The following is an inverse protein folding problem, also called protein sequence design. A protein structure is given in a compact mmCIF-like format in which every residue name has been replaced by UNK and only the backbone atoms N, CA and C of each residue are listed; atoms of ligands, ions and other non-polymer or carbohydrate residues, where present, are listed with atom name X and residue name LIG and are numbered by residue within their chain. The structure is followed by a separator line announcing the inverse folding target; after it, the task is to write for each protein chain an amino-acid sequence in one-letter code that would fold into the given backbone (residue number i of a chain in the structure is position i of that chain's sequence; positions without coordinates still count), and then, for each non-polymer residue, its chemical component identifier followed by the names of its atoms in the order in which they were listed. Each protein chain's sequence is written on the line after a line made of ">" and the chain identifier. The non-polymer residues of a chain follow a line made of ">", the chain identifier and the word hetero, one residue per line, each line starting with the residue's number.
data_IF_345047764831
#
_entry.id   IF_345047764831
#
_cell.length_a   1.000
_cell.length_b   1.000
_cell.length_c   1.000
_cell.angle_alpha   90.00
_cell.angle_beta   90.00
_cell.angle_gamma   90.00
#
_symmetry.space_group_name_H-M   'P 1'
#
loop_
_entity.id
_entity.type
_entity.pdbx_description
1 polymer ?
#
# COMPACT_ATOMS: atom_id res chain seq x y z
N UNK A 1 24.85 -0.26 -16.54
CA UNK A 1 25.53 0.97 -16.03
C UNK A 1 26.09 0.58 -13.98
N UNK A 2 27.57 -0.08 -13.95
CA UNK A 2 27.25 -0.22 -12.72
C UNK A 2 26.81 0.61 -11.47
N UNK A 3 26.40 0.08 -10.71
CA UNK A 3 26.38 -0.35 -9.18
C UNK A 3 26.81 0.08 -8.16
N UNK A 4 27.15 2.00 -8.52
CA UNK A 4 27.77 2.46 -7.16
C UNK A 4 26.57 2.86 -6.90
N UNK A 5 26.35 3.41 -5.35
CA UNK A 5 24.87 4.31 -5.03
C UNK A 5 25.36 5.84 -5.18
N UNK A 6 26.74 6.07 -5.66
CA UNK A 6 26.93 7.53 -5.89
C UNK A 6 26.86 8.00 -8.15
N UNK A 7 25.85 6.81 -8.43
CA UNK A 7 26.12 6.47 -9.73
C UNK A 7 24.93 6.97 -10.91
N UNK A 8 24.01 7.86 -9.75
CA UNK A 8 22.84 8.71 -10.42
C UNK A 8 23.04 10.12 -10.84
N UNK A 9 23.67 10.86 -11.25
CA UNK A 9 22.93 12.27 -12.08
C UNK A 9 21.93 12.21 -11.80
N UNK A 10 21.22 13.65 -10.89
CA UNK A 10 20.25 14.47 -10.59
C UNK A 10 19.10 13.73 -11.91
N UNK A 11 19.66 14.38 -13.40
CA UNK A 11 19.12 14.39 -14.43
C UNK A 11 18.57 12.42 -14.59
N UNK A 12 19.65 12.02 -14.32
CA UNK A 12 18.93 10.58 -14.71
C UNK A 12 18.26 10.16 -13.56
N UNK A 13 18.29 10.33 -12.50
CA UNK A 13 17.59 9.77 -11.40
C UNK A 13 16.30 10.24 -11.01
N UNK A 14 16.01 11.91 -11.69
CA UNK A 14 14.80 12.17 -12.10
C UNK A 14 14.01 11.13 -13.71
N UNK A 15 14.96 11.39 -14.64
CA UNK A 15 14.55 10.10 -15.51
C UNK A 15 13.30 8.88 -15.25
N UNK A 16 14.56 7.86 -14.81
CA UNK A 16 14.16 6.94 -13.65
C UNK A 16 12.70 6.62 -12.80
N UNK A 17 12.98 7.76 -12.17
CA UNK A 17 11.70 7.85 -11.08
C UNK A 17 10.51 8.18 -11.55
N UNK A 18 10.31 8.90 -12.63
CA UNK A 18 9.04 9.27 -13.52
C UNK A 18 8.93 8.66 -14.51
N UNK A 19 9.51 7.55 -14.73
CA UNK A 19 9.59 6.28 -15.68
C UNK A 19 8.33 5.61 -14.34
N UNK A 20 9.29 5.32 -13.53
CA UNK A 20 8.39 4.66 -11.89
C UNK A 20 7.17 5.06 -11.37
N UNK A 21 6.84 6.11 -11.68
CA UNK A 21 5.56 7.04 -11.16
C UNK A 21 4.50 6.51 -12.63
N UNK A 22 5.36 6.79 -14.02
CA UNK A 22 4.61 6.44 -15.12
C UNK A 22 3.84 5.23 -15.03
N UNK A 23 4.69 4.02 -14.87
CA UNK A 23 4.35 2.63 -14.36
C UNK A 23 3.30 2.30 -13.73
N UNK A 24 3.31 3.36 -12.23
CA UNK A 24 2.77 3.14 -11.16
C UNK A 24 1.09 3.57 -12.04
N UNK A 25 0.88 4.45 -12.50
CA UNK A 25 -0.15 4.89 -13.13
C UNK A 25 -0.38 4.91 -13.96
N UNK A 26 -0.13 3.91 -15.10
CA UNK A 26 -0.89 2.65 -15.62
C UNK A 26 -1.32 1.62 -15.17
N UNK A 27 -0.67 1.17 -14.11
CA UNK A 27 -1.20 0.06 -12.74
C UNK A 27 -2.33 0.72 -12.40
N UNK A 28 -2.50 2.23 -11.93
CA UNK A 28 -3.91 3.15 -11.43
C UNK A 28 -5.00 3.10 -12.11
N UNK A 29 -4.46 3.53 -13.82
CA UNK A 29 -5.64 2.95 -14.66
C UNK A 29 -5.93 2.10 -15.07
N UNK A 30 -5.09 0.78 -15.23
CA UNK A 30 -5.77 -0.58 -15.07
C UNK A 30 -6.47 -0.81 -14.15
N UNK A 31 -6.54 -0.81 -12.82
CA UNK A 31 -7.08 -0.68 -11.73
C UNK A 31 -8.46 -0.13 -11.47
N UNK A 32 -8.48 0.87 -11.83
CA UNK A 32 -9.82 1.68 -12.39
C UNK A 32 -10.66 1.41 -13.68
N UNK A 33 -10.32 1.12 -14.64
CA UNK A 33 -10.55 0.57 -15.58
C UNK A 33 -11.07 -0.90 -15.47
N UNK A 34 -10.54 -1.65 -14.44
CA UNK A 34 -10.94 -3.46 -14.09
C UNK A 34 -11.85 -2.99 -13.28
N UNK A 35 -11.99 -1.96 -12.22
CA UNK A 35 -12.98 -1.86 -11.23
C UNK A 35 -14.43 -2.26 -11.65
N UNK A 36 -15.27 -2.66 -10.48
CA UNK A 36 -16.56 -2.67 -10.77
C UNK A 36 -17.07 -1.80 -9.37
N UNK A 37 -16.66 -1.85 -8.78
CA UNK A 37 -17.31 -0.74 -7.95
C UNK A 37 -16.86 0.96 -8.12
N UNK A 38 -18.33 2.04 -8.00
CA UNK A 38 -17.80 3.97 -8.00
C UNK A 38 -16.45 3.96 -7.02
N UNK A 39 -16.87 3.15 -6.11
CA UNK A 39 -15.76 3.38 -5.24
C UNK A 39 -13.79 3.55 -5.78
N UNK A 40 -13.73 2.39 -6.46
CA UNK A 40 -12.51 2.48 -6.87
C UNK A 40 -12.76 3.17 -8.03
N UNK A 41 -13.61 2.74 -9.10
CA UNK A 41 -13.51 3.48 -10.81
C UNK A 41 -13.90 4.87 -10.44
N UNK A 42 -14.26 5.21 -9.95
CA UNK A 42 -14.70 6.66 -9.99
C UNK A 42 -14.21 7.68 -8.40
N UNK A 43 -14.21 7.32 -7.52
CA UNK A 43 -13.68 7.54 -6.17
C UNK A 43 -12.44 7.71 -5.87
N UNK A 44 -11.51 6.73 -6.63
CA UNK A 44 -10.19 6.98 -6.64
C UNK A 44 -9.92 5.99 -5.02
N UNK A 45 -10.46 5.61 -4.12
CA UNK A 45 -10.57 5.09 -3.11
C UNK A 45 -8.88 3.73 -3.01
N UNK A 46 -8.24 4.13 -3.59
CA UNK A 46 -7.11 2.94 -4.22
C UNK A 46 -5.37 3.59 -3.61
N UNK A 47 -5.14 2.70 -3.55
CA UNK A 47 -2.92 3.22 -4.05
C UNK A 47 -2.41 1.85 -4.86
N UNK A 48 -1.92 2.54 -5.49
CA UNK A 48 -0.94 1.51 -5.88
C UNK A 48 0.17 2.02 -5.98
N UNK A 49 1.42 0.90 -5.22
CA UNK A 49 2.64 1.53 -5.07
C UNK A 49 3.86 0.26 -5.83
N UNK A 50 5.02 0.49 -6.29
CA UNK A 50 6.01 -0.21 -6.81
C UNK A 50 7.38 -0.53 -5.42
N UNK A 51 7.94 -1.91 -5.23
CA UNK A 51 8.61 -1.90 -4.16
C UNK A 51 9.74 -2.18 -4.57
N UNK A 52 10.87 -2.51 -4.43
CA UNK A 52 12.45 -3.08 -4.60
C UNK A 52 12.18 -4.45 -4.27
N UNK A 53 13.28 -5.66 -4.23
CA UNK A 53 13.19 -6.73 -3.81
C UNK A 53 12.73 -6.93 -1.87
N UNK A 54 13.64 -5.82 -1.38
CA UNK A 54 13.91 -5.91 0.37
C UNK A 54 12.59 -4.94 0.50
N UNK A 55 11.63 -5.01 -0.32
CA UNK A 55 10.24 -4.23 -0.21
C UNK A 55 10.09 -2.57 0.69
N UNK A 56 11.12 -2.13 -0.21
CA UNK A 56 11.42 -0.39 -0.08
C UNK A 56 10.59 0.16 -0.95
N UNK A 57 9.63 0.83 -0.78
CA UNK A 57 8.89 1.62 -1.97
C UNK A 57 9.91 2.66 -2.77
N UNK A 58 10.15 2.59 -4.14
CA UNK A 58 10.11 3.22 -5.30
C UNK A 58 8.93 4.55 -5.48
N UNK A 59 7.90 3.55 -6.08
CA UNK A 59 6.84 4.92 -6.55
C UNK A 59 5.58 4.58 -6.06
N UNK A 60 4.70 5.82 -5.91
CA UNK A 60 3.17 5.02 -5.60
C UNK A 60 3.05 5.87 -7.34
N UNK A 61 1.32 5.48 -7.80
CA UNK A 61 0.72 6.37 -8.32
C UNK A 61 0.43 7.60 -8.42
N UNK A 62 -0.07 8.76 -8.93
CA UNK A 62 0.11 10.11 -9.02
C UNK A 62 -1.48 10.22 -8.17
N UNK A 63 -2.62 9.23 -8.38
CA UNK A 63 -3.70 9.05 -8.11
C UNK A 63 -4.19 8.47 -6.84
N UNK A 64 -3.49 8.01 -6.67
CA UNK A 64 -3.40 7.16 -4.68
C UNK A 64 -3.62 7.94 -3.88
N UNK A 65 -4.17 7.50 -2.88
CA UNK A 65 -4.26 7.61 -1.70
C UNK A 65 -3.04 7.80 -0.58
N UNK A 66 -2.52 9.13 -0.08
CA UNK A 66 -1.26 9.06 -0.10
C UNK A 66 -1.03 8.64 1.40
N UNK A 67 -1.74 8.04 2.41
CA UNK A 67 -1.91 7.59 3.42
C UNK A 67 -0.82 6.46 3.46
N UNK A 68 -1.33 5.13 2.04
CA UNK A 68 -0.84 3.98 2.56
C UNK A 68 0.53 3.71 1.86
N UNK A 69 1.32 4.73 1.92
CA UNK A 69 2.48 4.74 1.51
C UNK A 69 3.58 4.20 3.19
N UNK A 70 2.79 5.05 4.24
CA UNK A 70 3.60 4.15 5.44
C UNK A 70 2.86 2.43 5.87
N UNK A 71 2.12 2.38 5.00
CA UNK A 71 1.54 0.95 5.64
C UNK A 71 1.65 -0.19 4.96
N UNK A 72 2.00 0.19 3.50
CA UNK A 72 2.03 -0.66 2.13
C UNK A 72 3.71 -1.85 2.76
N UNK A 73 4.56 -0.70 2.93
CA UNK A 73 6.07 -1.57 2.96
C UNK A 73 5.80 -1.99 4.70
N UNK A 74 4.88 -2.39 5.39
CA UNK A 74 5.39 -2.92 6.62
C UNK A 74 4.27 -3.71 6.60
N UNK A 75 3.03 -3.79 5.57
CA UNK A 75 2.25 -5.12 5.23
C UNK A 75 3.08 -5.88 4.33
N UNK A 76 3.50 -5.83 3.17
CA UNK A 76 4.31 -6.57 2.72
C UNK A 76 5.44 -7.26 3.41
N UNK A 77 5.72 -6.56 4.07
CA UNK A 77 6.73 -7.39 5.48
C UNK A 77 6.00 -8.23 6.12
N UNK A 78 4.94 -8.37 6.41
CA UNK A 78 3.88 -9.54 7.04
C UNK A 78 3.63 -10.36 6.64
N UNK A 79 3.40 -9.87 5.43
CA UNK A 79 3.59 -10.99 4.54
C UNK A 79 4.63 -12.08 3.41
N UNK A 80 5.43 -11.36 3.75
CA UNK A 80 6.82 -12.20 3.50
C UNK A 80 7.63 -12.55 4.73
N UNK A 81 6.78 -12.35 5.97
CA UNK A 81 6.94 -13.38 7.16
C UNK A 81 6.65 -14.71 6.81
N UNK A 82 4.99 -14.58 6.48
CA UNK A 82 4.33 -15.44 6.31
C UNK A 82 4.80 -16.37 5.26
N UNK A 83 4.92 -15.86 4.15
CA UNK A 83 6.01 -16.32 2.59
C UNK A 83 7.15 -15.98 2.40
N UNK A 84 7.92 -16.63 2.80
CA UNK A 84 9.33 -16.12 2.67
C UNK A 84 9.63 -16.24 1.09
N UNK A 85 10.68 -14.86 0.44
CA UNK A 85 10.67 -14.68 -0.70
C UNK A 85 11.06 -15.83 -1.50
N UNK A 86 11.65 -17.23 -1.16
CA UNK A 86 12.10 -17.94 -1.43
C UNK A 86 11.48 -18.80 -1.61
N UNK A 87 10.09 -19.24 -1.14
CA UNK A 87 8.94 -19.88 -1.14
C UNK A 87 7.85 -19.26 -2.35
N UNK A 88 8.26 -18.01 -2.60
CA UNK A 88 7.14 -17.46 -3.96
C UNK A 88 7.64 -18.56 -5.10
N UNK A 89 6.55 -18.02 -6.30
CA UNK A 89 6.84 -18.52 -7.54
C UNK A 89 6.50 -17.76 -8.45
N UNK A 90 6.49 -17.38 -9.74
CA UNK A 90 5.65 -16.75 -10.88
C UNK A 90 4.67 -16.78 -10.82
N UNK A 91 3.95 -16.10 -11.03
CA UNK A 91 2.53 -15.93 -10.86
C UNK A 91 1.43 -16.21 -9.43
N UNK A 92 2.16 -16.45 -8.42
CA UNK A 92 1.76 -16.09 -7.54
C UNK A 92 0.84 -14.93 -6.75
N UNK A 93 0.16 -14.31 -6.41
CA UNK A 93 -0.67 -13.25 -5.38
C UNK A 93 -1.33 -13.73 -4.06
N UNK A 94 -0.61 -12.54 -3.42
CA UNK A 94 -0.61 -12.48 -1.91
C UNK A 94 -1.58 -11.19 -1.49
N UNK A 95 -3.18 -11.87 -0.85
CA UNK A 95 -3.79 -10.82 -0.18
C UNK A 95 -3.87 -11.43 1.10
N UNK A 96 -4.79 -9.90 1.99
CA UNK A 96 -4.72 -9.90 3.16
C UNK A 96 -6.08 -8.34 3.43
N UNK A 97 -6.86 -8.50 3.96
CA UNK A 97 -7.57 -6.89 4.48
C UNK A 97 -7.75 -7.05 6.27
N UNK A 98 -6.71 -7.74 6.82
CA UNK A 98 -6.59 -7.55 8.37
C UNK A 98 -6.02 -6.26 8.31
N UNK A 99 -6.73 -6.38 9.67
CA UNK A 99 -6.73 -4.48 9.84
C UNK A 99 -5.14 -4.26 10.86
N UNK A 100 -4.62 -5.27 11.22
CA UNK A 100 -3.27 -5.32 11.96
C UNK A 100 -1.86 -5.26 11.35
N UNK A 101 -2.60 -5.89 10.22
CA UNK A 101 -1.77 -5.88 9.34
C UNK A 101 -1.33 -5.24 8.30
N UNK A 102 -2.65 -4.70 7.52
CA UNK A 102 -2.98 -4.09 6.51
C UNK A 102 -2.73 -2.57 7.05
N UNK A 103 -3.86 -2.18 6.79
CA UNK A 103 -4.35 -0.55 6.60
C UNK A 103 -4.95 0.01 7.45
N UNK A 104 -5.56 -0.63 8.99
CA UNK A 104 -6.15 -0.34 9.93
C UNK A 104 -8.05 -0.34 10.02
N UNK A 105 -8.39 -1.10 8.83
CA UNK A 105 -9.95 -1.18 8.49
C UNK A 105 -10.00 -2.47 8.07
N UNK A 106 -11.21 -2.97 7.76
CA UNK A 106 -11.94 -4.17 7.01
C UNK A 106 -11.72 -4.33 5.19
N UNK A 107 -12.05 -3.08 5.24
CA UNK A 107 -12.43 -2.94 3.82
C UNK A 107 -11.30 -2.80 2.59
N UNK A 108 -10.45 -2.29 2.95
CA UNK A 108 -8.82 -2.38 2.23
C UNK A 108 -8.46 -3.91 2.24
N UNK A 109 -8.78 -4.43 0.34
CA UNK A 109 -7.60 -5.41 0.17
C UNK A 109 -6.34 -4.61 0.16
N UNK A 110 -5.49 -5.66 0.44
CA UNK A 110 -4.04 -5.42 -0.09
C UNK A 110 -3.91 -6.26 -0.76
N UNK A 111 -3.44 -6.59 -1.40
CA UNK A 111 -2.94 -7.46 -3.17
C UNK A 111 -1.56 -7.24 -3.51
N UNK A 112 -0.75 -8.35 -3.46
CA UNK A 112 0.64 -7.83 -4.02
C UNK A 112 0.81 -8.97 -4.98
N UNK A 113 1.58 -8.72 -5.73
CA UNK A 113 2.46 -9.86 -6.69
C UNK A 113 3.71 -9.58 -6.82
N UNK A 114 5.08 -10.69 -6.28
CA UNK A 114 6.01 -10.63 -6.81
C UNK A 114 6.04 -10.81 -7.69
N UNK A 115 7.56 -9.78 -8.78
CA UNK A 115 8.00 -9.57 -10.19
C UNK A 115 9.41 -10.13 -9.72
N UNK A 116 9.23 -11.47 -11.11
CA UNK A 116 10.41 -12.38 -10.93
C UNK A 116 11.49 -11.47 -12.53
N UNK A 117 12.29 -11.67 -12.66
CA UNK A 117 13.36 -11.51 -13.27
C UNK A 117 14.46 -12.56 -12.94
N UNK A 118 14.80 -13.49 -14.36
CA UNK A 118 16.24 -14.29 -14.30
C UNK A 118 15.86 -15.48 -13.17
N UNK A 119 14.78 -15.82 -12.37
CA UNK A 119 14.53 -16.90 -11.23
C UNK A 119 14.49 -15.82 -10.15
N UNK A 120 14.94 -14.49 -10.28
CA UNK A 120 14.92 -14.15 -8.76
C UNK A 120 13.82 -12.79 -8.71
N UNK A 121 13.83 -12.35 -7.42
CA UNK A 121 12.74 -11.14 -7.19
C UNK A 121 13.26 -10.35 -7.68
N UNK A 122 12.91 -9.41 -8.73
CA UNK A 122 13.58 -7.98 -8.91
C UNK A 122 12.40 -7.11 -7.92
N UNK A 123 11.41 -7.24 -7.45
CA UNK A 123 10.60 -6.31 -6.73
C UNK A 123 9.10 -6.89 -6.66
N UNK A 124 8.29 -5.97 -5.94
CA UNK A 124 6.92 -6.20 -5.76
C UNK A 124 5.76 -5.31 -6.62
N UNK A 125 4.63 -5.42 -6.79
CA UNK A 125 3.93 -4.76 -7.41
C UNK A 125 2.46 -4.78 -6.31
N UNK A 126 1.92 -3.88 -5.19
CA UNK A 126 0.78 -3.80 -4.65
C UNK A 126 -0.20 -2.96 -4.51
N UNK A 127 -1.04 -3.65 -5.03
CA UNK A 127 -2.14 -2.29 -4.78
C UNK A 127 -3.16 -2.46 -3.51
N UNK A 128 -4.16 -1.34 -3.22
CA UNK A 128 -4.82 -1.55 -2.08
C UNK A 128 -6.18 -0.78 -2.65
N UNK A 129 -7.29 -1.15 -2.22
CA UNK A 129 -8.32 -0.97 -2.73
C UNK A 129 -9.83 -1.05 -1.49
N UNK A 130 -10.48 0.06 -1.47
CA UNK A 130 -11.67 -0.19 -0.71
C UNK A 130 -12.89 -1.17 -1.18
N UNK A 131 -13.21 -2.11 -0.95
CA UNK A 131 -13.67 -2.89 -1.28
C UNK A 131 -15.16 -2.30 -1.39
N UNK A 132 -16.22 -2.82 -1.98
CA UNK A 132 -17.80 -2.16 -1.70
C UNK A 132 -18.71 -3.06 -0.25
N UNK A 133 -17.89 -3.86 -0.40
CA UNK A 133 -18.22 -4.65 0.75
C UNK A 133 -17.83 -5.83 1.41
N UNK A 134 -17.80 -5.70 2.77
CA UNK A 134 -16.81 -6.58 3.39
C UNK A 134 -17.79 -8.06 4.17
N UNK A 135 -19.21 -7.64 4.47
CA UNK A 135 -20.42 -8.29 5.43
C UNK A 135 -20.41 -7.61 6.44
N UNK A 136 -20.51 -8.67 7.25
CA UNK A 136 -20.36 -7.99 9.09
C UNK A 136 -22.06 -7.38 8.82
N UNK A 137 -21.99 -6.13 10.37
CA UNK A 137 -23.04 -5.53 10.01
C UNK A 137 -22.95 -3.99 9.32
N UNK A 138 -22.51 -4.16 8.24
CA UNK A 138 -22.06 -3.21 7.13
C UNK A 138 -21.54 -1.57 7.80
N UNK A 139 -21.72 -0.31 6.72
CA UNK A 139 -21.37 0.54 7.20
C UNK A 139 -22.28 1.29 8.25
N UNK A 140 -21.43 1.52 10.13
CA UNK A 140 -22.12 2.20 10.69
C UNK A 140 -21.25 2.34 11.83
N UNK A 141 -21.00 3.42 12.59
CA UNK A 141 -20.44 2.45 14.02
C UNK A 141 -21.11 1.93 15.12
N UNK A 142 -22.13 1.25 14.65
CA UNK A 142 -22.40 0.08 15.78
C UNK A 142 -22.01 -1.16 16.28
N UNK A 143 -20.84 -1.26 15.08
CA UNK A 143 -19.54 -2.52 15.60
C UNK A 143 -19.18 -2.39 16.81
N UNK A 144 -18.93 -3.34 17.40
CA UNK A 144 -17.61 -3.41 18.85
C UNK A 144 -17.43 -4.74 19.29
N UNK A 145 -17.09 -5.37 18.04
CA UNK A 145 -15.60 -5.65 18.04
C UNK A 145 -15.29 -6.00 16.75
N UNK A 146 -14.34 -6.78 16.10
CA UNK A 146 -13.77 -7.04 14.60
C UNK A 146 -14.47 -7.80 14.23
N UNK A 147 -15.24 -8.61 14.87
CA UNK A 147 -16.17 -10.02 14.09
C UNK A 147 -17.47 -9.31 13.70
N UNK A 148 -17.38 -8.28 14.28
CA UNK A 148 -18.80 -7.31 13.91
C UNK A 148 -18.79 -6.88 12.27
N UNK A 149 -17.72 -6.27 11.93
CA UNK A 149 -17.26 -5.61 10.75
C UNK A 149 -16.93 -6.38 9.88
N UNK A 150 -16.99 -7.97 9.34
CA UNK A 150 -17.22 -8.71 8.61
C UNK A 150 -16.11 -9.68 8.31
N UNK A 151 -15.54 -9.74 7.39
CA UNK A 151 -14.62 -10.93 6.84
C UNK A 151 -13.33 -10.71 6.49
N UNK A 152 -12.52 -11.38 7.67
CA UNK A 152 -11.35 -10.69 8.07
C UNK A 152 -10.62 -12.11 7.05
N UNK A 153 -9.81 -11.77 6.20
CA UNK A 153 -9.26 -12.60 5.66
C UNK A 153 -7.89 -12.92 5.95
N UNK A 154 -7.13 -13.53 6.64
CA UNK A 154 -5.42 -13.73 7.18
C UNK A 154 -4.64 -13.65 5.86
N UNK A 155 -3.69 -12.84 6.02
CA UNK A 155 -2.54 -13.17 4.78
C UNK A 155 -2.15 -14.55 4.03
N UNK A 156 -3.26 -15.29 2.89
CA UNK A 156 -3.00 -16.06 2.06
C UNK A 156 -2.55 -16.13 0.31
N UNK A 157 -2.36 -16.82 -0.11
CA UNK A 157 -2.26 -16.84 -1.46
C UNK A 157 -3.58 -17.09 -2.45
N UNK A 158 -4.18 -16.10 -3.30
CA UNK A 158 -5.51 -15.49 -3.48
C UNK A 158 -5.46 -16.57 -5.13
N UNK A 159 -3.96 -16.30 -5.57
CA UNK A 159 -3.31 -17.13 -7.08
C UNK A 159 -2.16 -17.59 -6.76
N UNK A 160 -2.19 -18.81 -6.76
CA UNK A 160 -0.69 -19.77 -6.61
C UNK A 160 -0.34 -20.20 -8.61
N UNK A 161 0.78 -20.19 -8.65
CA UNK A 161 1.12 -19.96 -9.86
C UNK A 161 0.32 -20.21 -10.97
N UNK A 162 -0.55 -18.71 -11.27
CA UNK A 162 -1.16 -18.05 -12.50
C UNK A 162 -2.69 -18.68 -12.20
N UNK A 163 -2.69 -20.14 -11.12
CA UNK A 163 -4.65 -20.53 -10.94
C UNK A 163 -4.99 -19.62 -9.76
N UNK A 164 -5.76 -19.51 -9.68
CA UNK A 164 -7.36 -18.55 -8.81
C UNK A 164 -7.37 -19.58 -7.78
N UNK A 165 -7.47 -19.47 -6.54
CA UNK A 165 -8.09 -19.97 -5.47
C UNK A 165 -9.31 -19.83 -5.39
N UNK A 166 -10.44 -20.86 -6.51
CA UNK A 166 -11.78 -20.91 -6.13
C UNK A 166 -12.58 -21.32 -4.18
N UNK A 167 -11.87 -21.84 -3.46
CA UNK A 167 -12.47 -21.62 -2.07
C UNK A 167 -12.19 -20.00 -1.70
N UNK A 168 -10.82 -19.81 -2.00
CA UNK A 168 -10.96 -17.83 -1.23
C UNK A 168 -12.94 -17.31 -1.87
N UNK A 169 -12.17 -17.29 -3.59
CA UNK A 169 -13.12 -16.64 -3.92
C UNK A 169 -14.62 -16.77 -3.46
N UNK A 170 -15.09 -17.84 -2.94
CA UNK A 170 -15.81 -18.45 -2.84
C UNK A 170 -16.55 -17.92 -1.23
N UNK A 171 -15.55 -18.22 -0.39
CA UNK A 171 -15.59 -17.36 0.68
C UNK A 171 -16.05 -16.06 0.84
N UNK A 172 -15.02 -14.91 -0.26
CA UNK A 172 -15.09 -14.05 -0.06
C UNK A 172 -16.77 -13.79 -0.38
N UNK A 173 -17.69 -14.55 -2.07
CA UNK A 173 -18.62 -14.37 -2.36
C UNK A 173 -20.05 -14.12 -1.33
N UNK A 174 -19.44 -15.74 -0.49
CA UNK A 174 -20.58 -16.14 0.46
C UNK A 174 -20.95 -14.81 1.72
N UNK A 175 -19.69 -13.87 2.33
CA UNK A 175 -19.62 -13.53 3.04
C UNK A 175 -19.98 -11.75 2.75
N UNK A 176 -20.50 -11.79 1.55
CA UNK A 176 -20.67 -10.42 1.05
C UNK A 176 -22.30 -10.18 0.21
N UNK A 177 -23.15 -8.84 -0.05
CA UNK A 177 -24.19 -8.38 0.06
C UNK A 177 -23.98 -8.02 -1.99
N UNK A 178 -22.38 -7.99 -1.84
CA UNK A 178 -22.50 -7.17 -3.63
C UNK A 178 -21.22 -8.02 -4.47
N UNK A 179 -21.41 -9.50 -4.82
CA UNK A 179 -20.70 -10.57 -4.84
C UNK A 179 -19.59 -9.91 -5.74
N UNK A 180 -20.77 -9.60 -7.09
CA UNK A 180 -19.94 -9.60 -8.52
C UNK A 180 -18.91 -8.41 -8.44
N UNK A 181 -19.42 -7.15 -7.45
CA UNK A 181 -18.72 -5.86 -7.75
C UNK A 181 -17.33 -6.45 -6.34
N UNK A 182 -17.87 -6.74 -5.37
CA UNK A 182 -16.27 -6.92 -4.80
C UNK A 182 -15.55 -8.20 -5.56
N UNK A 183 -16.04 -9.71 -5.71
CA UNK A 183 -15.06 -9.90 -6.46
C UNK A 183 -14.11 -9.36 -8.01
N UNK A 184 -14.97 -8.71 -8.74
CA UNK A 184 -14.87 -7.96 -9.79
C UNK A 184 -13.52 -6.78 -8.95
N UNK A 185 -13.57 -6.19 -7.92
CA UNK A 185 -12.82 -5.36 -7.29
C UNK A 185 -11.33 -5.90 -7.17
N UNK A 186 -11.52 -7.60 -6.55
CA UNK A 186 -10.38 -8.26 -5.87
C UNK A 186 -9.59 -8.45 -7.40
N UNK A 187 -10.35 -8.75 -8.42
CA UNK A 187 -9.33 -9.49 -9.60
C UNK A 187 -8.86 -8.25 -10.47
N UNK A 188 -9.70 -6.51 -10.36
CA UNK A 188 -8.85 -5.88 -10.75
C UNK A 188 -7.30 -5.20 -10.12
N UNK A 189 -7.37 -5.60 -8.76
CA UNK A 189 -6.03 -5.95 -8.25
C UNK A 189 -5.37 -6.87 -8.68
N UNK A 190 -5.74 -8.20 -8.73
CA UNK A 190 -4.61 -9.44 -9.65
C UNK A 190 -4.11 -8.53 -10.87
N UNK A 191 -5.06 -7.90 -11.28
CA UNK A 191 -5.00 -7.55 -13.15
C UNK A 191 -3.88 -6.51 -13.13
N UNK A 192 -4.13 -5.14 -11.81
CA UNK A 192 -3.02 -3.98 -12.53
C UNK A 192 -1.59 -4.41 -11.97
N UNK A 193 -2.05 -5.70 -10.58
CA UNK A 193 -0.28 -6.07 -10.70
C UNK A 193 0.58 -6.75 -11.92
N UNK A 194 -0.20 -7.51 -12.37
CA UNK A 194 0.52 -8.27 -13.55
C UNK A 194 0.82 -7.30 -14.36
N UNK A 195 -0.26 -6.12 -14.59
CA UNK A 195 0.39 -5.04 -16.13
C UNK A 195 1.44 -4.58 -15.36
N UNK A 196 1.34 -4.01 -14.01
CA UNK A 196 2.55 -3.24 -13.51
C UNK A 196 4.25 -4.35 -13.14
N UNK A 197 3.77 -5.36 -12.84
CA UNK A 197 4.77 -6.11 -13.30
C UNK A 197 5.80 -6.76 -14.44
N UNK A 198 4.87 -6.63 -15.28
CA UNK A 198 5.36 -6.99 -16.91
C UNK A 198 5.88 -5.45 -16.92
N UNK A 199 5.42 -4.25 -16.87
CA UNK A 199 6.18 -2.89 -17.53
C UNK A 199 7.26 -2.74 -16.20
N UNK A 200 7.52 -2.89 -15.21
CA UNK A 200 8.51 -3.06 -14.01
C UNK A 200 9.43 -3.57 -15.25
N UNK A 201 9.52 -5.07 -15.37
CA UNK A 201 10.42 -6.04 -16.22
C UNK A 201 11.16 -4.86 -17.53
N UNK A 202 9.75 -4.58 -18.15
CA UNK A 202 10.23 -3.70 -19.36
C UNK A 202 11.11 -2.53 -19.13
N UNK A 203 11.08 -1.66 -18.01
CA UNK A 203 11.38 -0.49 -17.79
C UNK A 203 12.77 -1.32 -17.22
N UNK A 204 13.13 -2.40 -17.18
CA UNK A 204 14.30 -3.02 -16.41
C UNK A 204 15.35 -3.24 -17.33
N UNK A 205 14.82 -3.65 -18.14
CA UNK A 205 15.32 -4.17 -19.44
C UNK A 205 15.41 -2.92 -20.63
N UNK A 206 14.88 -2.18 -20.79
CA UNK A 206 15.12 -0.68 -21.55
C UNK A 206 16.01 0.01 -21.16
N UNK A 207 16.70 0.17 -19.13
CA UNK A 207 17.38 1.20 -19.02
C UNK A 207 18.62 0.21 -18.96
N UNK A 208 18.58 -1.09 -18.99
CA UNK A 208 19.87 -2.00 -17.87
C UNK A 208 20.03 -2.31 -16.71
N UNK A 209 18.91 -2.10 -16.08
CA UNK A 209 18.62 -2.25 -14.54
C UNK A 209 18.51 -3.78 -14.23
N UNK A 210 19.82 -4.14 -13.53
CA UNK A 210 19.57 -5.90 -13.25
C UNK A 210 19.08 -6.18 -11.70
N UNK A 211 19.10 -4.74 -11.45
CA UNK A 211 18.83 -4.65 -9.79
C UNK A 211 18.35 -3.03 -9.01
N UNK A 212 17.28 -3.01 -8.87
CA UNK A 212 16.36 -1.95 -8.53
C UNK A 212 16.77 -0.98 -7.01
N UNK A 213 17.66 -1.98 -6.42
CA UNK A 213 18.16 -1.51 -5.46
C UNK A 213 19.14 -0.27 -4.84
N UNK A 214 19.95 0.00 -5.99
CA UNK A 214 20.74 1.27 -5.97
C UNK A 214 20.13 2.49 -6.27
N UNK A 215 19.17 2.20 -7.24
CA UNK A 215 18.20 3.31 -7.74
C UNK A 215 16.96 3.44 -6.22
N UNK A 216 16.54 2.50 -5.79
CA UNK A 216 15.45 2.40 -4.59
C UNK A 216 16.26 3.58 -3.39
N UNK A 217 17.43 3.12 -3.13
CA UNK A 217 18.25 3.85 -2.40
C UNK A 217 18.77 5.68 -2.43
N UNK A 218 18.74 5.70 -4.00
CA UNK A 218 19.20 6.89 -4.28
C UNK A 218 17.63 8.42 -4.89
N UNK A 219 17.05 7.01 -4.72
CA UNK A 219 15.46 7.56 -4.61
C UNK A 219 14.99 8.03 -3.12
N UNK A 220 14.88 6.93 -2.41
CA UNK A 220 15.45 7.23 -1.05
C UNK A 220 15.78 8.16 -0.19
N UNK A 221 17.36 8.58 -0.54
CA UNK A 221 18.36 9.34 -0.30
C UNK A 221 17.63 10.57 -0.52
N UNK A 222 17.05 11.18 -1.78
CA UNK A 222 16.81 12.14 -2.38
C UNK A 222 15.57 12.78 -1.71
N UNK A 223 14.58 11.85 -1.38
CA UNK A 223 13.20 12.03 -0.67
C UNK A 223 13.20 12.52 0.74
N UNK A 224 14.35 11.86 1.54
CA UNK A 224 14.99 11.99 2.82
C UNK A 224 15.78 13.84 2.93
N UNK A 225 16.24 14.01 1.87
CA UNK A 225 16.79 15.17 1.63
C UNK A 225 15.88 16.22 1.81
N UNK A 226 15.21 16.13 0.66
CA UNK A 226 14.06 17.12 0.35
C UNK A 226 13.01 16.93 1.48
N UNK A 227 12.99 16.18 2.46
CA UNK A 227 12.02 16.21 3.70
C UNK A 227 13.01 16.82 4.76
N UNK A 228 14.11 16.47 4.51
CA UNK A 228 15.00 17.42 5.83
C UNK A 228 15.29 18.96 5.51
N UNK A 229 15.24 19.08 4.07
CA UNK A 229 15.31 20.53 3.78
C UNK A 229 13.81 21.79 3.79
N UNK A 230 12.66 20.54 3.48
CA UNK A 230 11.93 21.01 4.11
C UNK A 230 11.36 21.80 5.58
N UNK A 231 11.41 20.61 6.58
CA UNK A 231 11.77 20.64 8.12
C UNK A 231 12.26 21.95 8.23
N UNK A 232 13.45 22.21 7.86
CA UNK A 232 14.46 22.94 7.92
C UNK A 232 13.62 24.69 7.71
N UNK A 233 12.72 24.91 7.17
CA UNK A 233 11.92 25.83 6.49
C UNK A 233 10.91 26.52 8.02
N UNK A 234 10.90 25.42 8.96
CA UNK A 234 10.38 25.31 10.15
C UNK A 234 11.05 26.37 11.04
N UNK A 235 10.33 26.54 11.89
CA UNK A 235 11.17 27.76 13.22
C UNK A 235 10.85 26.48 14.09
N UNK A 236 12.38 26.15 15.11
CA UNK A 236 12.83 25.17 15.88
C UNK A 236 11.78 25.75 17.43
N UNK A 237 11.08 24.69 17.68
CA UNK A 237 10.33 25.24 18.91
C UNK A 237 9.23 24.05 19.07
N UNK A 238 8.30 24.19 20.20
CA UNK A 238 7.36 23.27 20.30
C UNK A 238 6.03 23.90 19.91
N UNK A 239 5.30 22.76 19.15
CA UNK A 239 3.87 23.21 19.15
C UNK A 239 2.64 22.00 19.11
N UNK A 240 1.97 22.94 19.61
CA UNK A 240 1.03 21.79 20.17
C UNK A 240 -0.43 22.01 19.64
N UNK A 241 -1.19 21.23 19.26
CA UNK A 241 -3.04 21.30 19.47
C UNK A 241 -3.52 20.46 20.04
N UNK A 242 -4.95 20.65 20.42
CA UNK A 242 -5.98 19.89 21.03
C UNK A 242 -7.21 19.75 20.41
N UNK A 243 -7.80 19.25 19.99
CA UNK A 243 -9.85 19.01 19.22
C UNK A 243 -10.12 17.81 20.07
N UNK A 244 -11.55 18.12 19.91
CA UNK A 244 -12.53 17.15 20.41
C UNK A 244 -12.95 16.57 19.48
N UNK A 245 -12.64 14.57 19.69
CA UNK A 245 -13.35 14.34 17.83
C UNK A 245 -14.81 13.80 19.24
N UNK A 246 -15.95 13.92 17.57
CA UNK A 246 -17.45 12.96 18.08
C UNK A 246 -17.38 11.66 18.41
N UNK A 247 -17.53 11.28 19.34
CA UNK A 247 -17.82 9.54 19.59
C UNK A 247 -18.77 9.44 20.31
N UNK A 248 -19.56 8.15 19.94
CA UNK A 248 -21.09 7.47 19.69
C UNK A 248 -21.42 7.85 21.71
N UNK A 249 -20.78 8.47 22.56
CA UNK A 249 -21.01 8.07 24.07
C UNK A 249 -19.78 9.74 24.17
N UNK A 250 -18.69 10.01 24.97
CA UNK A 250 -18.67 11.23 25.04
C UNK A 250 -17.42 11.74 23.78
N UNK A 251 -17.39 12.95 23.77
CA UNK A 251 -16.43 13.43 22.60
C UNK A 251 -14.57 13.01 22.81
N UNK A 252 -14.04 12.93 22.29
CA UNK A 252 -12.68 12.51 22.94
C UNK A 252 -11.51 13.08 22.82
N UNK A 253 -10.58 13.56 23.11
CA UNK A 253 -9.87 14.30 22.69
C UNK A 253 -8.49 14.04 21.82
N UNK A 254 -8.33 14.41 20.97
CA UNK A 254 -6.88 14.19 20.07
C UNK A 254 -5.84 14.94 20.52
N UNK A 255 -4.75 14.57 20.46
CA UNK A 255 -3.73 15.97 21.17
C UNK A 255 -2.50 15.40 20.43
N UNK A 256 -1.63 16.27 20.15
CA UNK A 256 -0.82 16.33 19.09
C UNK A 256 0.64 17.47 19.58
N UNK A 257 1.38 17.29 20.07
CA UNK A 257 2.83 17.71 20.63
C UNK A 257 3.68 17.39 19.41
N UNK A 258 4.26 18.66 19.01
CA UNK A 258 5.26 18.38 17.60
C UNK A 258 6.54 19.44 18.17
N UNK A 259 7.58 19.06 18.32
CA UNK A 259 8.88 19.29 18.74
C UNK A 259 9.34 19.38 17.39
N UNK A 260 10.15 20.37 16.86
CA UNK A 260 10.89 20.53 15.88
C UNK A 260 12.31 21.21 15.89
N UNK A 261 13.55 20.43 15.73
CA UNK A 261 14.83 20.41 16.01
C UNK A 261 15.44 20.50 14.63
N UNK A 262 16.55 21.28 14.30
CA UNK A 262 17.61 20.97 13.50
C UNK A 262 17.20 19.83 12.45
N UNK A 263 17.71 18.56 13.83
CA UNK A 263 17.94 17.16 12.83
C UNK A 263 16.66 16.40 12.39
N UNK A 264 15.30 16.99 13.13
CA UNK A 264 14.11 16.28 13.12
C UNK A 264 13.04 16.66 13.68
N UNK A 265 12.00 15.61 13.68
CA UNK A 265 10.74 16.60 14.25
C UNK A 265 9.78 14.87 14.74
N UNK A 266 9.71 15.31 16.46
CA UNK A 266 9.26 14.44 17.10
C UNK A 266 7.61 14.75 17.48
N UNK A 267 6.98 13.84 16.86
CA UNK A 267 5.56 13.93 17.48
C UNK A 267 5.07 13.37 18.30
N UNK A 268 4.19 13.82 18.92
CA UNK A 268 3.89 13.32 20.40
C UNK A 268 2.50 13.15 20.74
N UNK A 269 1.71 12.12 20.71
CA UNK A 269 0.25 12.15 20.75
C UNK A 269 -0.32 12.13 22.36
N UNK A 270 0.34 11.82 22.99
CA UNK A 270 0.03 11.93 24.71
C UNK A 270 -0.82 12.81 25.33
N UNK A 271 -1.84 12.71 25.47
CA UNK A 271 -3.20 13.53 26.07
C UNK A 271 -4.62 13.39 25.10
N UNK A 272 -3.93 12.38 24.41
CA UNK A 272 -5.05 11.67 23.25
C UNK A 272 -5.90 10.68 24.02
N UNK A 273 -7.24 10.76 23.92
CA UNK A 273 -7.68 9.60 24.67
C UNK A 273 -8.04 8.66 24.51
N UNK A 274 -8.27 7.25 25.40
CA UNK A 274 -8.33 5.85 25.02
C UNK A 274 -9.01 5.75 24.22
N UNK A 275 -8.87 4.09 23.49
CA UNK A 275 -9.29 3.60 22.66
C UNK A 275 -10.62 3.41 22.94
N UNK A 276 -11.91 3.39 22.18
CA UNK A 276 -13.56 3.42 22.59
C UNK A 276 -13.64 2.20 21.53
N UNK A 277 -14.99 1.90 22.58
CA UNK A 277 -15.49 0.30 22.02
C UNK A 277 -16.10 -0.22 21.02
N UNK A 278 -16.49 1.07 20.06
CA UNK A 278 -17.38 1.23 18.90
C UNK A 278 -16.90 3.03 18.65
N UNK A 279 -17.24 3.21 17.10
CA UNK A 279 -17.27 4.48 16.56
C UNK A 279 -17.31 4.55 15.56
#
# INVERSE_FOLDING_TARGET
>A
MNGDPESFDAVSLGILWDRLVSIADEIVSTLVRTSFSTIVSESYDLTVVILDRDGRLLAQGSYSVPVFIGTAPRTLRYMLEKFPPETLRPGDVICTNDPWMGTGHLFDINVMRPVFRNGEIAGYTMSITHLPDIGGMGFGAAASEIYHEGLRLPICKLVRESETDPFILDLVRTNVRTPDATIGDLMANVTCNEVGGRQLLEFMSEYGIDNLSPLSEAIRNQSERAMRDSLRTIKNGTYESRILIEAIDDPIPLACRIEVEDEGVLIDFNGTGDCVRRG
#
